data_IF_349687769388
#
_entry.id   IF_349687769388
#
_cell.length_a   1.000
_cell.length_b   1.000
_cell.length_c   1.000
_cell.angle_alpha   90.00
_cell.angle_beta   90.00
_cell.angle_gamma   90.00
#
_symmetry.space_group_name_H-M   'P 1'
#
loop_
_entity.id
_entity.type
_entity.pdbx_description
1 polymer ?
#
# COMPACT_ATOMS: atom_id res chain seq x y z
N UNK A 1 12.28 30.87 -24.52
CA UNK A 1 12.28 32.38 -23.52
C UNK A 1 12.00 31.85 -22.46
N UNK A 2 12.74 32.25 -21.26
CA UNK A 2 12.86 32.10 -20.18
C UNK A 2 11.52 32.65 -19.53
N UNK A 3 10.60 31.76 -18.80
CA UNK A 3 9.35 32.55 -18.40
C UNK A 3 9.98 32.97 -16.75
N UNK A 4 10.94 33.87 -16.22
CA UNK A 4 11.03 33.92 -15.41
C UNK A 4 10.01 34.91 -15.07
N UNK A 5 9.46 34.46 -13.42
CA UNK A 5 8.32 35.65 -12.99
C UNK A 5 9.47 35.80 -11.20
N UNK A 6 9.06 37.00 -11.09
CA UNK A 6 9.52 37.35 -10.06
C UNK A 6 8.64 37.57 -8.98
N UNK A 7 8.56 36.97 -7.76
CA UNK A 7 7.23 36.87 -6.64
C UNK A 7 8.06 37.59 -5.36
N UNK A 8 7.78 39.01 -5.02
CA UNK A 8 7.97 39.23 -3.35
C UNK A 8 7.54 38.30 -2.65
N UNK A 9 8.48 38.51 -1.46
CA UNK A 9 8.29 37.44 -0.43
C UNK A 9 8.39 38.68 0.79
N UNK A 10 7.22 38.30 1.56
CA UNK A 10 6.75 39.32 3.17
C UNK A 10 6.31 38.49 3.99
N UNK A 11 6.33 38.89 4.74
CA UNK A 11 5.89 38.75 6.42
C UNK A 11 6.33 37.15 6.94
N UNK A 12 5.25 36.17 7.27
CA UNK A 12 5.59 34.77 7.64
C UNK A 12 6.53 34.01 6.17
N UNK A 13 6.22 34.21 4.98
CA UNK A 13 6.66 33.49 3.81
C UNK A 13 8.49 33.46 4.20
N UNK A 14 8.92 35.13 4.55
CA UNK A 14 10.16 34.92 4.02
C UNK A 14 11.26 34.24 5.75
N UNK A 15 10.38 33.65 6.65
CA UNK A 15 10.76 33.26 7.50
C UNK A 15 10.63 31.48 7.41
N UNK A 16 9.49 31.46 6.57
CA UNK A 16 9.74 29.67 5.98
C UNK A 16 10.65 29.39 5.16
N UNK A 17 11.38 30.43 3.82
CA UNK A 17 12.46 30.05 3.48
C UNK A 17 13.60 30.16 4.10
N UNK A 18 13.88 30.96 5.08
CA UNK A 18 14.99 31.31 5.69
C UNK A 18 15.47 29.71 6.56
N UNK A 19 14.91 29.44 6.89
CA UNK A 19 15.06 28.17 7.63
C UNK A 19 15.51 26.93 7.13
N UNK A 20 14.35 26.79 5.52
CA UNK A 20 15.23 25.32 4.89
C UNK A 20 15.19 25.63 3.30
N UNK A 21 15.95 26.67 2.75
CA UNK A 21 15.93 27.08 1.55
C UNK A 21 16.46 26.35 0.29
N UNK A 22 16.85 25.31 0.67
CA UNK A 22 17.23 23.99 -0.32
C UNK A 22 16.04 23.08 -0.52
N UNK A 23 15.32 22.62 0.88
CA UNK A 23 14.16 21.87 0.56
C UNK A 23 13.03 22.59 -0.25
N UNK A 24 12.82 23.78 0.10
CA UNK A 24 11.91 24.45 -0.67
C UNK A 24 11.92 24.53 -1.95
N UNK A 25 13.16 24.57 -2.40
CA UNK A 25 13.65 24.78 -3.62
C UNK A 25 13.32 23.28 -4.40
N UNK A 26 13.59 22.04 -3.56
CA UNK A 26 13.27 20.87 -4.27
C UNK A 26 11.84 20.46 -4.41
N UNK A 27 11.03 20.95 -3.37
CA UNK A 27 9.67 20.66 -3.15
C UNK A 27 9.18 21.52 -4.94
N UNK A 28 9.59 22.56 -4.56
CA UNK A 28 8.64 23.50 -6.22
C UNK A 28 9.39 22.91 -7.21
N UNK A 29 10.50 22.23 -7.29
CA UNK A 29 11.03 21.47 -8.57
C UNK A 29 10.27 20.05 -8.84
N UNK A 30 10.54 19.39 -7.76
CA UNK A 30 9.47 17.98 -7.96
C UNK A 30 8.16 18.46 -8.06
N UNK A 31 7.46 19.38 -7.16
CA UNK A 31 5.86 19.57 -7.48
C UNK A 31 5.49 20.38 -8.57
N UNK A 32 6.27 21.71 -8.76
CA UNK A 32 5.55 21.92 -10.21
C UNK A 32 6.61 22.19 -11.00
N UNK A 33 7.68 21.02 -11.28
CA UNK A 33 8.65 21.31 -12.77
C UNK A 33 9.23 22.61 -12.65
N UNK A 34 8.85 23.71 -11.32
CA UNK A 34 9.65 25.02 -11.56
C UNK A 34 11.05 24.96 -10.89
N UNK A 35 12.67 25.77 -11.59
CA UNK A 35 13.21 26.43 -10.21
C UNK A 35 13.25 27.18 -9.72
N UNK A 36 13.45 27.72 -8.26
CA UNK A 36 13.05 28.70 -7.80
C UNK A 36 14.55 29.11 -6.91
N UNK A 37 15.08 30.40 -6.98
CA UNK A 37 15.91 31.35 -6.44
C UNK A 37 15.69 32.10 -5.47
N UNK A 38 16.17 32.28 -4.25
CA UNK A 38 16.00 33.09 -3.41
C UNK A 38 16.72 33.75 -3.05
N UNK A 39 16.38 35.03 -3.30
CA UNK A 39 17.22 36.32 -3.46
C UNK A 39 16.98 37.21 -1.78
N UNK A 40 18.07 37.62 -1.23
CA UNK A 40 17.71 38.51 -0.19
C UNK A 40 17.40 38.07 1.61
N UNK A 41 17.80 36.44 1.72
CA UNK A 41 17.04 36.47 2.67
C UNK A 41 18.04 35.69 3.18
N UNK A 42 18.61 36.11 4.42
CA UNK A 42 19.24 35.47 5.64
C UNK A 42 18.95 34.13 6.23
N UNK A 43 19.82 33.25 5.75
CA UNK A 43 19.62 31.31 6.13
C UNK A 43 20.32 31.34 7.56
N UNK A 44 19.58 30.98 8.84
CA UNK A 44 19.66 30.49 9.73
C UNK A 44 20.09 28.92 9.70
N UNK A 45 21.49 28.74 10.17
CA UNK A 45 21.89 27.18 10.23
C UNK A 45 21.62 26.97 11.63
N UNK A 46 20.77 26.10 11.23
CA UNK A 46 20.09 24.68 12.03
C UNK A 46 20.21 23.42 10.91
N UNK A 47 21.49 22.75 10.97
CA UNK A 47 21.40 21.72 10.52
C UNK A 47 20.11 20.18 11.20
N UNK A 48 19.17 20.41 11.43
CA UNK A 48 18.16 19.24 11.77
C UNK A 48 18.77 18.48 10.61
N UNK A 49 19.08 17.69 10.11
CA UNK A 49 18.96 16.21 9.44
C UNK A 49 18.37 15.82 9.29
N UNK A 50 16.79 16.05 8.76
CA UNK A 50 15.42 15.24 7.87
C UNK A 50 16.65 14.23 6.84
N UNK A 51 16.48 12.71 7.50
CA UNK A 51 17.09 11.91 6.77
C UNK A 51 16.43 12.04 5.37
N UNK A 52 17.20 12.36 3.58
CA UNK A 52 16.44 12.26 2.64
C UNK A 52 15.95 11.29 2.51
N UNK A 53 14.63 11.36 2.25
CA UNK A 53 13.77 10.41 2.02
C UNK A 53 14.40 9.63 0.50
N UNK A 54 15.37 8.31 0.45
CA UNK A 54 15.90 8.33 -0.83
C UNK A 54 15.13 7.83 -1.71
N UNK A 55 14.77 8.07 -2.97
CA UNK A 55 13.65 8.00 -3.88
C UNK A 55 13.20 6.83 -4.01
N UNK A 56 11.53 6.75 -3.98
CA UNK A 56 11.47 5.52 -4.13
C UNK A 56 12.08 4.52 -4.97
N UNK A 57 12.24 3.20 -4.86
CA UNK A 57 13.03 2.17 -5.78
C UNK A 57 11.93 1.71 -6.86
N UNK A 58 11.83 1.38 -7.87
CA UNK A 58 11.15 1.28 -9.16
C UNK A 58 10.19 -0.14 -8.81
N UNK A 59 8.61 -0.01 -9.47
CA UNK A 59 8.46 -1.38 -8.70
C UNK A 59 9.04 -2.27 -9.18
N UNK A 60 9.52 -3.55 -8.91
CA UNK A 60 10.39 -4.87 -9.11
C UNK A 60 9.37 -5.80 -9.13
N UNK A 61 9.25 -6.97 -10.05
CA UNK A 61 8.65 -8.01 -10.15
C UNK A 61 9.44 -8.34 -9.53
N UNK A 62 9.09 -9.79 -8.56
CA UNK A 62 9.95 -10.70 -8.58
C UNK A 62 10.12 -12.40 -9.07
N UNK A 63 8.48 -12.42 -8.90
CA UNK A 63 8.08 -13.38 -9.70
C UNK A 63 6.37 -13.74 -10.31
N UNK A 64 6.70 -14.61 -10.89
CA UNK A 64 4.86 -14.49 -11.55
C UNK A 64 4.32 -15.82 -12.19
N UNK A 65 3.57 -16.01 -11.61
CA UNK A 65 2.67 -17.68 -12.89
C UNK A 65 1.29 -17.15 -13.15
N UNK A 66 0.85 -17.56 -14.00
CA UNK A 66 -0.73 -17.59 -14.29
C UNK A 66 -1.06 -18.77 -13.90
N UNK A 67 -2.81 -18.95 -13.39
CA UNK A 67 -3.32 -20.02 -12.89
C UNK A 67 -3.79 -20.44 -14.19
N UNK A 68 -4.64 -21.76 -14.15
CA UNK A 68 -4.75 -22.47 -15.01
C UNK A 68 -6.76 -21.59 -15.39
N UNK A 69 -6.99 -20.94 -14.51
CA UNK A 69 -7.76 -19.96 -14.51
C UNK A 69 -7.91 -18.32 -15.32
N UNK A 70 -6.26 -18.33 -15.71
CA UNK A 70 -6.00 -17.27 -16.68
C UNK A 70 -5.44 -16.47 -15.99
N UNK A 71 -5.96 -16.32 -14.20
CA UNK A 71 -5.33 -15.36 -13.60
C UNK A 71 -3.49 -14.91 -13.23
N UNK A 72 -3.19 -14.24 -13.48
CA UNK A 72 -1.80 -13.97 -13.05
C UNK A 72 -1.30 -13.42 -11.67
N UNK A 73 -1.13 -14.37 -10.90
CA UNK A 73 -0.49 -14.15 -9.45
C UNK A 73 1.19 -13.68 -9.32
N UNK A 74 1.66 -12.46 -9.32
CA UNK A 74 2.78 -11.84 -9.17
C UNK A 74 3.72 -11.50 -7.45
N UNK A 75 4.64 -11.41 -7.54
CA UNK A 75 5.19 -11.37 -6.23
C UNK A 75 6.32 -9.73 -6.52
N UNK A 76 5.94 -8.46 -6.04
CA UNK A 76 6.71 -7.39 -6.22
C UNK A 76 7.16 -6.75 -5.03
N UNK A 77 8.48 -6.12 -5.11
CA UNK A 77 8.77 -5.19 -4.66
C UNK A 77 8.45 -3.61 -4.99
N UNK A 78 7.53 -3.20 -4.51
CA UNK A 78 6.86 -1.95 -4.32
C UNK A 78 6.34 -0.98 -3.70
N UNK A 79 6.40 0.45 -3.73
CA UNK A 79 5.66 1.17 -2.63
C UNK A 79 4.03 0.90 -3.13
N UNK A 80 3.39 0.78 -2.25
CA UNK A 80 1.79 0.63 -2.85
C UNK A 80 1.25 2.01 -2.68
N UNK A 81 1.64 3.59 -2.31
CA UNK A 81 1.11 4.46 -2.46
C UNK A 81 1.69 4.89 -3.44
N UNK A 82 2.66 4.60 -4.96
CA UNK A 82 2.76 5.25 -5.72
C UNK A 82 2.10 3.91 -7.45
N UNK A 83 1.26 2.74 -6.44
CA UNK A 83 0.68 1.78 -7.61
C UNK A 83 0.02 1.91 -8.91
N UNK A 84 0.19 2.25 -9.55
CA UNK A 84 -0.91 2.23 -10.79
C UNK A 84 -1.90 1.67 -11.33
N UNK A 85 -3.22 0.87 -10.14
CA UNK A 85 -3.39 -0.42 -10.71
C UNK A 85 -4.64 0.46 -10.06
N UNK A 86 -5.95 -0.99 -10.49
CA UNK A 86 -7.74 -0.83 -10.01
C UNK A 86 -7.72 -0.79 -8.60
N UNK A 87 -6.94 -1.39 -7.69
CA UNK A 87 -7.13 -1.48 -5.89
C UNK A 87 -6.15 -1.75 -5.20
N UNK A 88 -6.03 -0.88 -4.22
CA UNK A 88 -4.75 -1.18 -3.65
C UNK A 88 -5.28 -1.93 -2.30
N UNK A 89 -4.35 -2.57 -1.60
CA UNK A 89 -5.23 -3.11 -0.38
C UNK A 89 -4.15 -2.31 1.04
N UNK A 90 -5.77 -1.54 1.88
CA UNK A 90 -4.65 -1.52 3.18
C UNK A 90 -4.80 -2.42 4.16
N UNK A 91 -4.36 -2.69 4.93
CA UNK A 91 -3.95 -3.56 5.83
C UNK A 91 -4.57 -2.98 7.05
N UNK A 92 -5.86 -3.11 7.78
CA UNK A 92 -6.66 -2.15 8.67
C UNK A 92 -6.98 -2.90 9.77
N UNK A 93 -7.31 -1.79 10.58
CA UNK A 93 -8.05 -2.74 11.90
C UNK A 93 -9.42 -2.27 11.82
N UNK A 94 -9.89 -2.70 13.32
CA UNK A 94 -11.96 -2.79 12.98
C UNK A 94 -12.07 -1.64 13.64
N UNK A 95 -11.12 -0.24 13.62
CA UNK A 95 -11.71 1.10 13.56
C UNK A 95 -11.56 1.94 12.69
N UNK A 96 -10.81 0.89 11.17
CA UNK A 96 -10.64 2.09 10.21
C UNK A 96 -9.28 2.85 10.55
N UNK A 97 -8.90 2.91 12.07
CA UNK A 97 -8.05 3.96 12.21
C UNK A 97 -6.08 4.15 11.92
N UNK A 98 -6.18 5.09 10.75
CA UNK A 98 -4.55 4.91 10.31
C UNK A 98 -3.71 5.15 10.55
N UNK A 99 -3.34 4.96 12.16
CA UNK A 99 -2.46 5.78 13.02
C UNK A 99 -0.87 5.09 12.66
N UNK A 100 -0.67 4.19 12.13
CA UNK A 100 0.47 3.65 11.94
C UNK A 100 0.69 2.46 10.90
N UNK A 101 1.98 2.11 10.48
CA UNK A 101 2.55 0.93 9.54
C UNK A 101 1.95 1.76 7.65
N UNK A 102 1.59 0.53 7.24
CA UNK A 102 0.98 1.40 5.92
C UNK A 102 -0.14 1.78 5.90
N UNK A 103 -1.09 1.65 6.77
CA UNK A 103 -2.30 2.55 6.74
C UNK A 103 -2.25 3.84 6.65
N UNK A 104 -1.36 4.34 7.61
CA UNK A 104 -0.66 5.81 8.08
C UNK A 104 -0.25 6.01 6.18
N UNK A 105 0.47 5.35 5.92
CA UNK A 105 1.38 5.46 4.28
C UNK A 105 -0.20 5.95 3.35
N UNK A 106 -1.00 5.03 3.22
CA UNK A 106 -1.73 4.99 2.50
C UNK A 106 -2.55 6.52 2.68
N UNK A 107 -3.10 6.27 3.84
CA UNK A 107 -3.89 7.22 4.71
C UNK A 107 -2.95 9.02 3.91
N UNK A 108 -2.14 9.39 3.88
CA UNK A 108 -1.03 10.40 3.93
C UNK A 108 -0.91 10.47 2.67
N UNK A 109 -0.92 9.30 2.03
CA UNK A 109 -0.67 9.81 0.09
C UNK A 109 -2.35 9.86 -0.35
N UNK A 110 -2.82 8.91 -0.06
CA UNK A 110 -4.06 9.12 -0.12
C UNK A 110 -5.35 10.76 0.45
N UNK A 111 -4.36 11.37 1.02
CA UNK A 111 -5.35 12.77 1.75
C UNK A 111 -6.39 12.44 2.47
N UNK A 112 -6.95 13.84 3.20
CA UNK A 112 -7.66 13.60 4.32
C UNK A 112 -9.04 13.00 3.72
N UNK A 113 -9.87 12.66 2.70
CA UNK A 113 -10.67 11.99 1.91
C UNK A 113 -10.84 10.53 2.68
N UNK A 114 -9.29 9.93 2.93
CA UNK A 114 -9.48 8.33 3.19
C UNK A 114 -9.66 8.26 5.00
N UNK A 115 -9.37 9.32 5.23
CA UNK A 115 -9.83 9.23 6.73
C UNK A 115 -11.38 9.46 7.16
N UNK A 116 -11.65 10.59 6.46
CA UNK A 116 -13.20 11.11 6.23
C UNK A 116 -13.84 10.19 6.15
N UNK A 117 -13.98 9.26 5.07
CA UNK A 117 -14.67 7.96 4.79
C UNK A 117 -14.99 7.13 5.75
N UNK A 118 -13.50 6.90 6.38
CA UNK A 118 -13.35 5.65 7.62
C UNK A 118 -13.97 6.44 8.47
N UNK A 119 -13.80 7.23 9.08
CA UNK A 119 -14.50 7.78 10.31
C UNK A 119 -16.45 7.78 10.04
N UNK A 120 -16.48 8.39 8.83
CA UNK A 120 -18.06 8.57 8.31
C UNK A 120 -18.61 7.09 8.34
N UNK A 121 -18.15 6.01 7.50
CA UNK A 121 -18.46 4.38 7.48
C UNK A 121 -18.21 3.70 8.83
N UNK A 122 -17.65 4.27 9.96
CA UNK A 122 -17.66 3.71 11.45
C UNK A 122 -18.38 4.40 11.96
N UNK A 123 -19.05 5.75 12.01
CA UNK A 123 -20.56 5.96 12.50
C UNK A 123 -21.79 5.90 12.04
N UNK A 124 -21.75 5.20 10.80
CA UNK A 124 -23.04 4.32 10.27
C UNK A 124 -23.20 3.46 10.54
N UNK A 125 -21.84 2.38 10.09
CA UNK A 125 -21.96 0.70 10.09
C UNK A 125 -21.12 0.38 11.89
N UNK A 126 -20.75 0.85 12.03
CA UNK A 126 -20.23 0.43 13.51
C UNK A 126 -18.84 -0.28 12.94
N UNK A 127 -17.96 -0.84 13.77
CA UNK A 127 -16.84 -1.46 13.66
C UNK A 127 -16.44 -2.68 12.83
N UNK A 128 -15.76 -2.95 12.16
CA UNK A 128 -15.50 -4.04 11.05
C UNK A 128 -15.15 -4.86 11.84
N UNK A 129 -15.75 -6.12 11.60
CA UNK A 129 -14.83 -7.76 12.37
C UNK A 129 -13.69 -7.77 11.02
N UNK A 130 -12.75 -8.52 12.36
CA UNK A 130 -11.94 -9.53 11.31
C UNK A 130 -12.62 -10.56 10.37
N UNK A 131 -11.50 -10.14 9.64
CA UNK A 131 -11.86 -11.10 7.99
C UNK A 131 -12.94 -10.11 7.04
N UNK A 132 -13.45 -8.91 7.63
CA UNK A 132 -14.23 -8.24 6.88
C UNK A 132 -12.92 -7.43 6.40
N UNK A 133 -13.53 -6.95 5.15
CA UNK A 133 -13.17 -6.06 3.63
C UNK A 133 -14.29 -5.26 3.29
N UNK A 134 -14.18 -3.76 3.17
CA UNK A 134 -14.37 -2.94 2.17
C UNK A 134 -14.06 -1.86 1.29
N UNK A 135 -14.54 -1.59 0.52
CA UNK A 135 -13.64 -0.88 -0.93
C UNK A 135 -14.21 0.91 -0.39
N UNK A 136 -13.29 2.05 -0.95
CA UNK A 136 -13.88 2.92 -1.14
C UNK A 136 -13.12 4.11 -2.18
N UNK A 137 -13.42 4.92 -2.52
CA UNK A 137 -12.27 6.09 -3.49
C UNK A 137 -11.02 6.45 -2.90
N UNK A 138 -9.79 5.99 -3.64
CA UNK A 138 -8.20 6.22 -3.19
C UNK A 138 -7.68 7.69 -2.70
N UNK A 139 -8.98 8.72 -3.14
CA UNK A 139 -8.50 9.76 -2.51
C UNK A 139 -7.41 10.14 -3.76
N UNK A 140 -6.11 10.58 -3.45
CA UNK A 140 -5.12 11.10 -4.31
C UNK A 140 -3.69 10.17 -4.49
N UNK A 141 -4.00 8.57 -4.11
CA UNK A 141 -3.12 7.62 -4.19
C UNK A 141 -3.80 7.32 -6.33
N UNK A 142 -2.49 6.98 -6.94
CA UNK A 142 -2.69 6.43 -8.04
C UNK A 142 -3.59 4.99 -8.51
N UNK A 143 -3.87 4.91 -7.63
CA UNK A 143 -5.15 4.00 -7.92
C UNK A 143 -6.15 3.82 -8.05
N UNK A 144 -7.78 3.11 -8.48
CA UNK A 144 -8.94 3.63 -8.18
C UNK A 144 -9.83 3.54 -7.50
N UNK A 145 -9.18 2.75 -6.58
CA UNK A 145 -9.74 2.18 -6.17
C UNK A 145 -9.14 1.98 -4.30
N UNK A 146 -9.52 1.93 -3.23
CA UNK A 146 -8.95 1.64 -1.67
C UNK A 146 -9.77 -0.05 -1.24
N UNK A 147 -9.04 -0.80 -0.54
CA UNK A 147 -10.15 -1.55 0.00
C UNK A 147 -9.67 -1.80 1.42
N UNK A 148 -10.11 -1.15 2.44
CA UNK A 148 -9.51 -1.67 3.89
C UNK A 148 -9.87 -3.50 4.40
N UNK A 149 -8.83 -4.00 4.50
CA UNK A 149 -8.98 -5.35 4.96
C UNK A 149 -8.69 -5.27 6.59
N UNK A 150 -9.21 -5.90 7.26
CA UNK A 150 -9.09 -6.12 8.87
C UNK A 150 -8.82 -7.85 8.80
N UNK A 151 -7.19 -7.99 8.56
CA UNK A 151 -6.68 -9.47 8.90
C UNK A 151 -6.89 -9.55 10.52
N UNK A 152 -6.17 -10.95 11.03
CA UNK A 152 -6.27 -11.11 12.55
C UNK A 152 -4.62 -10.60 12.96
N UNK A 153 -5.12 -10.57 14.62
CA UNK A 153 -3.85 -10.00 15.32
C UNK A 153 -3.22 -10.91 15.78
N UNK A 154 -1.84 -11.60 16.46
CA UNK A 154 -1.21 -12.79 16.61
C UNK A 154 -0.26 -11.54 18.22
N UNK A 155 -0.62 -12.63 19.13
CA UNK A 155 0.30 -11.94 20.54
C UNK A 155 1.21 -12.82 20.04
N UNK A 156 2.21 -11.74 20.19
CA UNK A 156 3.98 -11.66 20.31
C UNK A 156 4.48 -13.61 20.70
N UNK A 157 3.99 -13.67 21.74
CA UNK A 157 4.60 -15.04 22.85
C UNK A 157 3.51 -15.88 21.93
N UNK A 158 2.88 -16.12 20.96
CA UNK A 158 1.40 -17.28 20.51
C UNK A 158 1.84 -17.35 19.41
N UNK A 159 1.77 -18.36 18.97
CA UNK A 159 1.69 -19.35 17.45
C UNK A 159 0.83 -19.06 16.78
N UNK A 160 0.57 -18.92 15.63
CA UNK A 160 -0.78 -18.67 14.95
C UNK A 160 -1.58 -19.99 15.64
N UNK A 161 -2.64 -19.91 15.44
CA UNK A 161 -3.65 -20.92 15.87
C UNK A 161 -4.80 -20.88 15.00
N UNK A 162 -5.54 -22.31 15.02
CA UNK A 162 -6.54 -22.18 13.86
C UNK A 162 -7.45 -20.79 13.22
N UNK A 163 -7.60 -20.32 14.38
CA UNK A 163 -8.65 -19.39 14.64
C UNK A 163 -7.85 -18.31 13.32
N UNK A 164 -6.55 -17.46 14.03
CA UNK A 164 -6.00 -16.06 13.07
C UNK A 164 -5.86 -17.14 11.64
N UNK A 165 -5.34 -18.01 11.39
CA UNK A 165 -5.44 -18.89 9.79
C UNK A 165 -6.49 -18.51 9.26
N UNK A 166 -7.37 -19.47 9.84
CA UNK A 166 -9.41 -19.06 9.16
C UNK A 166 -9.40 -17.47 9.00
N UNK A 167 -9.12 -16.45 10.25
CA UNK A 167 -9.50 -15.20 10.08
C UNK A 167 -8.29 -14.56 8.73
N UNK A 168 -7.51 -14.84 8.19
CA UNK A 168 -6.49 -14.75 7.04
C UNK A 168 -7.22 -14.96 6.09
N UNK A 169 -7.55 -16.47 5.28
CA UNK A 169 -7.91 -16.96 4.42
C UNK A 169 -9.55 -15.91 4.59
N UNK A 170 -10.32 -15.92 5.36
CA UNK A 170 -11.58 -15.40 5.30
C UNK A 170 -11.25 -13.33 4.89
N UNK A 171 -10.43 -13.08 5.07
CA UNK A 171 -10.06 -11.26 4.72
C UNK A 171 -9.62 -11.43 3.21
N UNK A 172 -8.83 -12.36 2.97
CA UNK A 172 -8.44 -12.45 1.55
C UNK A 172 -9.49 -13.12 0.45
N UNK A 173 -10.14 -13.94 0.96
CA UNK A 173 -12.06 -14.41 0.22
C UNK A 173 -12.24 -13.08 -0.01
N UNK A 174 -12.24 -12.37 1.11
CA UNK A 174 -13.47 -11.06 1.07
C UNK A 174 -13.20 -9.50 0.21
N UNK A 175 -11.87 -9.60 0.27
CA UNK A 175 -10.64 -8.39 -1.07
C UNK A 175 -11.06 -9.24 -2.12
N UNK A 176 -10.63 -10.89 -2.57
CA UNK A 176 -10.99 -10.70 -4.18
C UNK A 176 -12.48 -10.99 -4.31
N UNK A 177 -13.80 -11.75 -3.61
CA UNK A 177 -15.16 -11.52 -3.53
C UNK A 177 -15.33 -9.18 -3.98
N UNK A 178 -14.77 -8.75 -3.28
CA UNK A 178 -14.61 -7.19 -3.59
C UNK A 178 -14.26 -7.06 -5.21
N UNK A 179 -13.20 -7.34 -5.74
CA UNK A 179 -12.18 -7.36 -6.85
C UNK A 179 -13.41 -7.34 -8.01
N UNK A 180 -13.90 -8.86 -7.57
CA UNK A 180 -14.94 -10.24 -8.94
C UNK A 180 -16.08 -8.72 -9.39
N UNK A 181 -16.58 -8.40 -7.79
CA UNK A 181 -18.03 -7.66 -7.90
C UNK A 181 -17.49 -6.47 -8.38
N UNK A 182 -16.65 -5.72 -8.18
CA UNK A 182 -16.82 -4.87 -8.65
C UNK A 182 -15.60 -4.64 -10.10
N UNK A 183 -15.32 -5.52 -10.78
CA UNK A 183 -14.67 -5.80 -12.24
C UNK A 183 -13.53 -5.35 -11.93
N UNK A 184 -12.35 -5.02 -10.90
CA UNK A 184 -11.23 -4.83 -10.72
C UNK A 184 -10.39 -6.09 -11.48
N UNK A 185 -8.89 -4.93 -12.33
CA UNK A 185 -8.37 -6.18 -13.54
C UNK A 185 -7.23 -6.47 -12.53
N UNK A 186 -6.91 -5.24 -11.94
CA UNK A 186 -5.48 -5.47 -11.26
C UNK A 186 -5.98 -5.37 -9.35
N UNK A 187 -5.44 -5.90 -8.79
CA UNK A 187 -5.36 -4.92 -7.02
C UNK A 187 -4.16 -5.75 -6.44
N UNK A 188 -3.72 -5.06 -5.67
CA UNK A 188 -1.99 -4.67 -4.77
C UNK A 188 -2.65 -5.27 -3.37
N UNK A 189 -2.09 -6.71 -3.15
CA UNK A 189 -2.48 -6.98 -1.90
C UNK A 189 -1.27 -7.10 -0.83
N UNK A 190 -0.76 -6.57 0.42
CA UNK A 190 0.25 -6.65 1.01
C UNK A 190 0.23 -7.95 1.93
N UNK A 191 1.30 -8.30 2.36
CA UNK A 191 1.59 -8.91 3.58
C UNK A 191 0.37 -8.71 4.87
N UNK A 192 -0.68 -8.74 4.49
CA UNK A 192 -1.27 -8.58 5.85
C UNK A 192 -1.68 -9.66 7.20
N UNK A 193 -1.63 -8.51 8.76
CA UNK A 193 -1.09 -8.31 9.41
C UNK A 193 0.07 -9.22 9.85
N UNK A 194 0.84 -9.02 8.87
CA UNK A 194 2.86 -9.30 9.24
C UNK A 194 3.43 -8.42 9.73
N UNK A 195 2.95 -7.13 10.03
CA UNK A 195 3.60 -5.73 10.09
C UNK A 195 3.01 -6.01 12.08
N UNK A 196 2.47 -4.79 12.02
CA UNK A 196 1.89 -4.31 13.74
C UNK A 196 1.03 -5.37 14.34
N UNK A 197 0.51 -6.39 13.64
CA UNK A 197 -0.53 -7.56 14.18
C UNK A 197 -0.19 -8.66 14.39
N UNK A 198 1.25 -8.55 14.05
CA UNK A 198 2.56 -9.79 14.50
C UNK A 198 2.42 -11.22 13.89
N UNK A 199 1.35 -11.58 12.80
CA UNK A 199 1.71 -12.55 11.52
C UNK A 199 2.51 -12.73 11.31
N UNK A 200 3.13 -14.26 11.71
CA UNK A 200 4.70 -14.38 10.89
C UNK A 200 4.67 -14.22 9.80
N UNK A 201 5.73 -13.59 8.76
CA UNK A 201 5.56 -13.16 7.60
C UNK A 201 5.32 -14.31 6.56
N UNK A 202 6.22 -15.47 6.94
CA UNK A 202 6.48 -16.70 6.07
C UNK A 202 4.73 -17.01 6.37
N UNK A 203 4.22 -17.20 7.37
CA UNK A 203 3.06 -17.89 7.33
C UNK A 203 1.51 -17.09 7.06
N UNK A 204 1.76 -15.72 6.59
CA UNK A 204 1.08 -14.72 6.40
C UNK A 204 1.41 -14.50 4.49
N UNK A 205 2.21 -15.04 3.84
CA UNK A 205 2.55 -15.05 2.52
C UNK A 205 1.87 -16.51 2.07
N UNK A 206 2.04 -17.44 3.02
CA UNK A 206 1.62 -18.70 2.74
C UNK A 206 0.07 -18.55 2.54
N UNK A 207 -0.45 -18.32 3.80
CA UNK A 207 -2.11 -18.12 3.51
C UNK A 207 -2.32 -17.38 2.27
N UNK A 208 -1.70 -16.33 2.32
CA UNK A 208 -2.49 -15.39 1.45
C UNK A 208 -2.16 -16.18 0.07
N UNK A 209 -1.53 -16.65 -0.68
CA UNK A 209 -0.77 -17.38 -1.75
C UNK A 209 -1.99 -18.77 -2.15
N UNK A 210 -2.02 -19.74 -0.70
CA UNK A 210 -3.18 -20.63 -0.57
C UNK A 210 -4.30 -20.45 -0.68
N UNK A 211 -4.76 -19.48 0.05
CA UNK A 211 -6.13 -18.87 -0.67
C UNK A 211 -6.42 -18.01 -1.35
N UNK A 212 -5.92 -17.70 -2.42
CA UNK A 212 -5.78 -16.97 -3.54
C UNK A 212 -5.68 -18.37 -5.01
N UNK A 213 -5.05 -19.14 -4.75
CA UNK A 213 -4.96 -20.42 -5.62
C UNK A 213 -6.40 -21.04 -5.69
N UNK A 214 -6.94 -21.30 -4.18
CA UNK A 214 -8.23 -21.99 -4.10
C UNK A 214 -8.99 -21.14 -4.06
N UNK A 215 -8.94 -20.36 -4.02
CA UNK A 215 -10.52 -19.23 -4.74
C UNK A 215 -10.21 -19.00 -6.86
N UNK A 216 -9.75 -18.84 -7.17
CA UNK A 216 -9.64 -19.03 -8.64
C UNK A 216 -9.60 -20.39 -9.21
N UNK A 217 -9.47 -21.21 -8.04
CA UNK A 217 -9.43 -22.62 -9.09
C UNK A 217 -10.87 -23.14 -8.50
N UNK A 218 -11.64 -22.95 -7.81
CA UNK A 218 -13.45 -23.22 -7.49
C UNK A 218 -13.94 -21.86 -8.45
N UNK A 219 -13.44 -21.44 -8.92
CA UNK A 219 -14.49 -20.77 -10.23
C UNK A 219 -14.21 -21.32 -11.42
N UNK A 220 -15.26 -21.75 -11.57
CA UNK A 220 -15.86 -22.67 -13.23
C UNK A 220 -15.35 -21.73 -14.21
N UNK A 221 -14.50 -20.30 -14.61
CA UNK A 221 -14.95 -19.71 -15.36
C UNK A 221 -13.63 -18.71 -15.15
N UNK A 222 -12.96 -18.86 -16.30
CA UNK A 222 -11.89 -18.06 -17.26
C UNK A 222 -11.91 -16.76 -16.93
N UNK A 223 -10.98 -15.98 -16.28
CA UNK A 223 -11.10 -14.50 -15.56
C UNK A 223 -10.14 -14.32 -16.12
N UNK A 224 -9.68 -12.85 -16.67
CA UNK A 224 -8.67 -12.03 -16.94
C UNK A 224 -8.21 -10.83 -16.07
N UNK A 225 -7.76 -11.91 -14.58
CA UNK A 225 -7.10 -10.67 -13.77
C UNK A 225 -6.07 -10.90 -13.19
N UNK A 226 -5.31 -9.39 -13.42
CA UNK A 226 -3.92 -9.71 -12.89
C UNK A 226 -3.94 -9.55 -10.80
N UNK A 227 -3.47 -10.29 -10.25
CA UNK A 227 -3.06 -9.88 -8.90
C UNK A 227 -1.54 -9.49 -8.16
N UNK A 228 -1.78 -9.12 -7.75
CA UNK A 228 -0.23 -8.35 -7.03
C UNK A 228 0.16 -8.62 -5.61
N UNK A 229 1.05 -9.29 -5.69
CA UNK A 229 1.40 -9.91 -3.87
C UNK A 229 2.62 -8.83 -3.77
N UNK A 230 2.21 -8.23 -2.64
CA UNK A 230 3.30 -7.33 -2.14
C UNK A 230 4.07 -8.42 -0.45
N UNK A 231 5.44 -8.37 -1.15
CA UNK A 231 6.21 -9.05 0.20
C UNK A 231 6.86 -8.08 0.72
N UNK A 232 7.75 -7.96 1.67
CA UNK A 232 8.80 -7.63 2.09
C UNK A 232 9.94 -8.31 2.15
N UNK A 233 11.59 -8.03 2.15
CA UNK A 233 12.57 -8.53 1.01
C UNK A 233 12.64 -10.13 2.64
N UNK A 234 11.84 -10.41 2.86
CA UNK A 234 12.33 -11.82 3.79
C UNK A 234 11.08 -12.97 3.17
N UNK A 235 10.19 -12.34 2.61
CA UNK A 235 9.32 -13.64 2.03
C UNK A 235 9.74 -14.63 1.67
N UNK A 236 11.27 -14.39 0.69
CA UNK A 236 11.69 -15.29 -0.41
C UNK A 236 11.64 -16.12 -0.50
N UNK A 237 12.51 -16.45 1.19
CA UNK A 237 13.76 -17.42 1.57
C UNK A 237 12.88 -18.67 2.07
N UNK A 238 11.26 -18.47 2.26
CA UNK A 238 10.08 -19.34 2.50
C UNK A 238 9.32 -19.83 1.40
N UNK A 239 9.14 -18.91 0.56
CA UNK A 239 8.33 -19.19 -0.55
C UNK A 239 9.67 -20.32 -2.19
N UNK A 240 10.45 -20.38 -1.69
CA UNK A 240 11.60 -21.01 -2.59
C UNK A 240 11.77 -22.70 -2.44
N UNK A 241 11.81 -23.17 -3.64
CA UNK A 241 11.68 -24.55 -4.33
C UNK A 241 10.78 -25.63 -3.86
N UNK A 242 9.71 -25.17 -2.93
CA UNK A 242 8.73 -26.53 -2.57
C UNK A 242 7.21 -26.38 -3.19
N UNK A 243 6.66 -25.05 -3.10
CA UNK A 243 5.62 -24.58 -3.47
C UNK A 243 4.95 -24.78 -5.26
N UNK A 244 5.28 -24.16 -5.89
CA UNK A 244 4.96 -24.02 -7.19
C UNK A 244 6.14 -24.41 -7.66
N UNK A 245 4.82 -25.14 -8.99
CA UNK A 245 5.97 -26.52 -9.88
C UNK A 245 6.33 -25.39 -11.05
N UNK A 246 7.75 -26.09 -10.71
CA UNK A 246 9.04 -25.54 -11.69
C UNK A 246 8.65 -25.31 -13.08
N UNK A 247 8.19 -24.09 -13.33
CA UNK A 247 8.43 -23.27 -14.97
C UNK A 247 9.79 -22.82 -15.15
N UNK A 248 10.03 -23.21 -16.59
CA UNK A 248 11.54 -23.01 -16.91
C UNK A 248 11.70 -21.39 -16.78
N UNK A 249 12.81 -20.87 -16.40
CA UNK A 249 13.97 -20.00 -16.53
C UNK A 249 13.80 -19.81 -17.48
N UNK A 250 13.43 -18.40 -17.81
CA UNK A 250 13.45 -17.41 -19.04
C UNK A 250 14.64 -16.20 -18.74
#
# INVERSE_FOLDING_TARGET
MDNKQNVPLSGPSVHVVSRNPAELREIILNRFGCEATFEGVEFQGGSKTLKKRKAPAPPLQRYGVTLPSGVRVSVWKADLTQLNVDAVVNAANTQLSHGGGLAAALSEAGGPQIKRYSDDYIRKHGRLKTGQAIICDAGSLPCKKLIHAVGPYVAKSSQVNKQARSELETVIRSILEIVVKHQLNTVAIPAISSGLFNYPLEDCARTIVTTVKRYFESLDMITSQSLFLRSGPELWASLDKKWLPSCPRQ
#
